data_IF_700139917396
#
_entry.id   IF_700139917396
#
_cell.length_a   1.000
_cell.length_b   1.000
_cell.length_c   1.000
_cell.angle_alpha   90.00
_cell.angle_beta   90.00
_cell.angle_gamma   90.00
#
_symmetry.space_group_name_H-M   'P 1'
#
loop_
_entity.id
_entity.type
_entity.pdbx_description
1 polymer ?
#
# COMPACT_ATOMS: atom_id res chain seq x y z
N UNK A 1 1.82 -18.68 1.05
CA UNK A 1 2.03 -18.75 -0.51
C UNK A 1 3.02 -17.63 -0.92
N UNK A 2 3.71 -17.97 -1.44
CA UNK A 2 5.03 -17.31 -2.16
C UNK A 2 4.76 -16.35 -3.40
N UNK A 3 4.54 -15.11 -2.98
CA UNK A 3 3.96 -14.03 -3.56
C UNK A 3 5.19 -13.57 -4.29
N UNK A 4 4.98 -13.63 -5.33
CA UNK A 4 6.45 -13.23 -6.44
C UNK A 4 6.22 -11.75 -6.92
N UNK A 5 7.81 -11.18 -6.68
CA UNK A 5 7.59 -9.72 -7.11
C UNK A 5 6.84 -9.05 -7.34
N UNK A 6 5.75 -8.09 -7.08
CA UNK A 6 5.27 -7.44 -8.22
C UNK A 6 5.84 -5.76 -7.64
N UNK A 7 5.36 -4.62 -8.90
CA UNK A 7 5.28 -3.08 -8.76
C UNK A 7 4.22 -2.83 -7.65
N UNK A 8 3.20 -3.69 -7.56
CA UNK A 8 2.11 -2.90 -6.59
C UNK A 8 2.16 -3.74 -5.31
N UNK A 9 2.22 -2.72 -4.37
CA UNK A 9 1.78 -2.93 -2.86
C UNK A 9 0.75 -2.84 -2.83
N UNK A 10 -0.11 -4.04 -2.08
CA UNK A 10 -1.41 -4.55 -1.27
C UNK A 10 -1.26 -3.62 -0.11
N UNK A 11 -2.02 -3.15 0.91
CA UNK A 11 -2.24 -2.36 2.38
C UNK A 11 -3.17 -2.41 2.60
N UNK A 12 -3.75 -3.40 3.67
CA UNK A 12 -5.01 -3.58 4.45
C UNK A 12 -4.90 -2.64 6.00
N UNK A 13 -6.23 -3.36 6.14
CA UNK A 13 -6.80 -2.14 7.75
C UNK A 13 -6.13 -0.49 7.45
N UNK A 14 -6.46 0.11 6.34
CA UNK A 14 -6.37 1.30 6.04
C UNK A 14 -7.87 1.94 6.33
N UNK A 15 -7.77 3.21 6.85
CA UNK A 15 -8.78 4.03 8.00
C UNK A 15 -9.95 4.48 7.07
N UNK A 16 -11.22 3.52 7.07
CA UNK A 16 -12.15 3.66 5.85
C UNK A 16 -12.99 4.48 6.13
N UNK A 17 -12.66 5.97 7.46
CA UNK A 17 -13.40 6.49 7.83
C UNK A 17 -12.88 7.68 7.41
N UNK A 18 -11.56 8.01 6.99
CA UNK A 18 -10.63 9.11 5.99
C UNK A 18 -11.56 9.17 4.65
N UNK A 19 -11.15 10.32 4.55
CA UNK A 19 -11.66 10.55 2.87
C UNK A 19 -10.67 10.06 1.93
N UNK A 20 -11.11 9.86 0.86
CA UNK A 20 -10.55 8.94 -0.62
C UNK A 20 -9.31 9.43 -0.70
N UNK A 21 -9.39 11.06 -0.60
CA UNK A 21 -7.74 11.80 -0.42
C UNK A 21 -7.15 11.76 0.69
N UNK A 22 -7.90 11.82 1.55
CA UNK A 22 -6.78 11.68 3.12
C UNK A 22 -6.15 10.34 3.06
N UNK A 23 -6.79 9.01 2.17
CA UNK A 23 -6.11 7.74 2.14
C UNK A 23 -4.92 7.92 1.37
N UNK A 24 -4.63 8.87 0.10
CA UNK A 24 -3.41 8.51 -0.40
C UNK A 24 -2.62 9.26 -0.08
N UNK A 25 -2.94 10.30 1.23
CA UNK A 25 -1.50 11.05 1.61
C UNK A 25 -0.51 10.59 2.19
N UNK A 26 -1.19 9.23 3.38
CA UNK A 26 -0.41 8.81 4.53
C UNK A 26 0.36 7.58 3.54
N UNK A 27 -0.17 6.77 2.56
CA UNK A 27 0.47 6.27 1.83
C UNK A 27 2.14 7.25 1.26
N UNK A 28 1.70 8.20 0.42
CA UNK A 28 2.51 9.02 -0.31
C UNK A 28 3.47 9.31 0.76
N UNK A 29 3.32 9.57 1.61
CA UNK A 29 4.28 10.04 2.50
C UNK A 29 4.95 9.10 3.17
N UNK A 30 4.80 7.99 3.27
CA UNK A 30 5.42 6.56 4.05
C UNK A 30 6.08 6.17 2.95
N UNK A 31 5.57 6.05 1.46
CA UNK A 31 6.06 4.89 0.50
C UNK A 31 7.01 5.86 -0.52
N UNK A 32 6.77 7.17 -0.76
CA UNK A 32 7.86 8.00 -1.93
C UNK A 32 9.17 7.77 -0.72
N UNK A 33 9.68 7.37 0.35
CA UNK A 33 11.34 7.43 0.45
C UNK A 33 12.36 6.14 -0.18
N UNK A 34 10.98 5.48 -0.94
CA UNK A 34 11.69 4.46 -1.61
C UNK A 34 11.83 4.40 -2.83
N UNK A 35 10.88 4.91 -4.00
CA UNK A 35 10.86 5.07 -5.25
C UNK A 35 10.15 6.03 -5.50
N UNK A 36 10.13 6.32 -7.05
CA UNK A 36 9.35 7.04 -7.95
C UNK A 36 7.79 6.15 -7.56
N UNK A 37 7.13 6.59 -7.27
CA UNK A 37 5.30 6.06 -6.97
C UNK A 37 4.82 6.74 -8.81
N UNK A 38 3.66 5.76 -9.03
CA UNK A 38 3.73 5.91 -10.26
C UNK A 38 1.80 6.40 -9.78
N UNK A 39 1.44 5.17 -8.86
CA UNK A 39 -0.47 5.51 -8.66
C UNK A 39 -0.31 5.23 -7.28
N UNK A 40 -1.45 5.79 -6.25
CA UNK A 40 -1.84 5.54 -5.16
C UNK A 40 -3.62 5.04 -5.67
N UNK A 41 -3.79 3.37 -5.16
CA UNK A 41 -5.60 3.12 -5.88
C UNK A 41 -5.89 3.22 -4.74
N UNK A 42 -6.97 3.83 -3.78
CA UNK A 42 -7.99 3.66 -2.74
C UNK A 42 -9.01 3.69 -3.51
N UNK A 43 -9.74 2.68 -2.75
CA UNK A 43 -11.44 2.61 -3.37
C UNK A 43 -12.09 2.61 -1.73
N UNK A 44 -13.66 2.99 -2.10
CA UNK A 44 -14.74 2.68 -1.12
C UNK A 44 -15.50 2.25 -1.15
N UNK A 45 -15.59 1.37 -1.81
CA UNK A 45 -16.82 0.17 -2.25
C UNK A 45 -16.25 -1.20 -1.08
N UNK A 46 -17.60 -1.43 -0.83
CA UNK A 46 -17.66 -2.43 0.00
C UNK A 46 -16.80 -3.35 -0.07
N UNK A 47 -16.25 -3.99 -1.12
CA UNK A 47 -15.51 -4.78 -1.21
C UNK A 47 -13.87 -4.64 -1.33
N UNK A 48 -13.74 -3.30 -1.35
CA UNK A 48 -11.94 -2.60 -0.91
C UNK A 48 -12.09 -1.83 -0.34
N UNK A 49 -13.04 -1.45 1.03
CA UNK A 49 -12.99 -0.50 1.69
C UNK A 49 -11.80 -1.20 2.70
N UNK A 50 -11.18 -0.52 3.19
CA UNK A 50 -9.87 -0.45 3.97
C UNK A 50 -8.69 -1.26 3.30
N UNK A 51 -8.79 -0.62 2.33
CA UNK A 51 -7.51 -1.77 1.24
C UNK A 51 -6.92 -0.61 0.29
N UNK A 52 -5.80 -0.27 0.17
CA UNK A 52 -5.64 0.32 -1.25
C UNK A 52 -4.14 -0.04 -1.66
N UNK A 53 -3.59 0.63 -2.87
CA UNK A 53 -2.90 -0.26 -3.91
C UNK A 53 -1.49 0.83 -3.51
N UNK A 54 -0.57 0.57 -3.72
CA UNK A 54 0.34 1.70 -4.08
C UNK A 54 1.38 1.10 -5.20
N UNK A 55 1.81 1.91 -5.99
CA UNK A 55 2.25 1.47 -7.36
C UNK A 55 3.40 2.33 -7.58
N UNK A 56 4.82 0.90 -7.96
CA UNK A 56 5.76 1.44 -7.97
C UNK A 56 6.64 1.96 -9.46
N UNK A 57 7.41 2.62 -10.19
CA UNK A 57 7.99 2.49 -11.54
C UNK A 57 8.97 1.56 -11.02
N UNK A 58 9.61 0.98 -10.62
CA UNK A 58 10.91 -0.02 -10.02
C UNK A 58 10.27 -1.35 -9.57
N UNK A 59 10.70 -2.15 -9.78
CA UNK A 59 10.50 -3.36 -8.95
C UNK A 59 11.15 -3.70 -7.52
N UNK A 60 12.75 -2.97 -7.11
CA UNK A 60 13.35 -3.09 -6.50
C UNK A 60 12.80 -1.87 -5.10
N UNK A 61 12.08 -0.87 -6.01
CA UNK A 61 11.60 -0.04 -5.09
C UNK A 61 10.17 -0.51 -3.63
N UNK A 62 9.65 -1.07 -4.62
CA UNK A 62 8.23 -2.25 -4.17
C UNK A 62 8.86 -3.34 -3.25
N UNK A 63 9.63 -3.74 -3.52
CA UNK A 63 10.62 -5.14 -2.90
C UNK A 63 11.03 -4.38 -1.20
N UNK A 64 11.52 -3.46 -1.43
CA UNK A 64 12.01 -2.39 -0.56
C UNK A 64 11.41 -2.06 0.24
N UNK A 65 10.21 -1.28 0.16
CA UNK A 65 9.31 -0.69 0.97
C UNK A 65 8.42 -1.49 1.65
N UNK A 66 8.03 -2.88 1.16
CA UNK A 66 7.41 -3.82 1.67
C UNK A 66 8.11 -4.44 3.11
N UNK A 67 9.43 -4.80 2.79
CA UNK A 67 10.23 -4.88 3.68
C UNK A 67 10.64 -4.18 5.02
N UNK A 68 10.55 -3.30 4.24
CA UNK A 68 10.72 -2.05 5.66
C UNK A 68 9.21 -1.42 6.24
N UNK A 69 8.41 -1.78 5.91
CA UNK A 69 6.79 -1.28 6.13
C UNK A 69 5.97 -2.46 6.45
N UNK A 70 6.86 -3.66 6.71
CA UNK A 70 5.89 -4.90 7.50
C UNK A 70 5.79 -4.80 8.33
N UNK A 71 4.85 -4.34 9.04
CA UNK A 71 4.28 -4.61 10.97
C UNK A 71 4.13 -3.01 11.15
N UNK A 72 5.00 -2.13 10.01
CA UNK A 72 5.03 -0.38 10.84
C UNK A 72 3.58 -0.23 11.22
N UNK A 73 3.70 0.85 12.24
CA UNK A 73 2.44 1.11 12.87
C UNK A 73 1.51 2.11 12.35
N UNK A 74 0.33 1.64 11.74
CA UNK A 74 -0.48 2.23 11.01
C UNK A 74 -1.87 2.66 11.71
N UNK A 75 -2.38 3.96 11.81
CA UNK A 75 -3.59 4.22 12.61
C UNK A 75 -4.27 3.56 13.39
N UNK A 76 -3.16 3.30 14.28
CA UNK A 76 -3.39 2.65 15.60
C UNK A 76 -3.48 0.77 15.44
N UNK A 77 -3.41 0.65 14.65
CA UNK A 77 -3.32 -1.11 14.28
C UNK A 77 -1.80 -1.41 13.33
N UNK A 78 -1.70 -2.39 13.00
CA UNK A 78 -0.24 -3.20 12.39
C UNK A 78 -0.46 -3.00 10.48
N UNK A 79 0.35 -1.65 10.28
CA UNK A 79 0.37 -2.26 8.65
C UNK A 79 0.10 -3.61 8.24
N UNK A 80 -0.55 -4.01 7.37
CA UNK A 80 -0.41 -5.47 6.93
C UNK A 80 -0.22 -5.12 4.92
N UNK A 81 0.75 -5.60 4.75
CA UNK A 81 1.51 -5.53 3.44
C UNK A 81 1.23 -6.43 2.67
N UNK A 82 1.84 -6.72 1.27
CA UNK A 82 1.64 -7.51 0.57
C UNK A 82 2.12 -7.27 -0.63
N UNK A 83 2.44 -8.21 -1.60
CA UNK A 83 2.67 -8.46 -3.12
C UNK A 83 1.76 -8.45 -3.70
N UNK A 84 0.76 -7.49 -4.66
CA UNK A 84 -0.62 -7.46 -5.39
C UNK A 84 -0.34 -9.03 -6.21
N UNK A 85 -1.21 -9.93 -4.97
CA UNK A 85 -1.49 -10.89 -6.75
C UNK A 85 -2.32 -10.80 -7.64
N UNK A 86 -2.00 -11.28 -8.80
CA UNK A 86 -2.95 -10.76 -9.95
C UNK A 86 -4.87 -11.02 -9.98
N UNK A 87 -5.30 -10.14 -10.75
CA UNK A 87 -6.93 -10.27 -10.83
C UNK A 87 -7.08 -11.46 -11.06
#
# INVERSE_FOLDING_TARGET
MDIRPNHTIDIYNTDDRISKEGLKRFPYALFSRFGHMVDIVALKTMKMRGQDFVVFKNLGSATNALRWLQGFPFSAKPMQSSMKNRF
#
